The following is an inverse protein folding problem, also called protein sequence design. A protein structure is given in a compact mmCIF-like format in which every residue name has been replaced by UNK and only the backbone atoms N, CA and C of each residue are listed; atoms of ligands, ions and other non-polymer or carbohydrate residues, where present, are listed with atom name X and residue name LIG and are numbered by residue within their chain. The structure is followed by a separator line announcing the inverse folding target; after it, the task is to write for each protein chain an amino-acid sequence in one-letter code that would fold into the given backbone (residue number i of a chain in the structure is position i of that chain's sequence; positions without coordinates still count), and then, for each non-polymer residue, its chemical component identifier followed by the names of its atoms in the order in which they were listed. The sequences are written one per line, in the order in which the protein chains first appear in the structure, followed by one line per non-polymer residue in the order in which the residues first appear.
data_IF_977448966779
#
_entry.id   IF_977448966779
#
_cell.length_a   1.000
_cell.length_b   1.000
_cell.length_c   1.000
_cell.angle_alpha   90.00
_cell.angle_beta   90.00
_cell.angle_gamma   90.00
#
_symmetry.space_group_name_H-M   'P 1'
#
loop_
_entity.id
_entity.type
_entity.pdbx_description
1 polymer ?
#
# COMPACT_ATOMS: atom_id res chain seq x y z
N UNK A 1 7.95 -13.67 14.08
CA UNK A 1 6.34 -13.82 13.33
C UNK A 1 7.52 -12.48 12.49
N UNK A 2 6.09 -11.99 11.42
CA UNK A 2 6.28 -10.65 10.37
C UNK A 2 5.39 -10.05 11.52
N UNK A 3 5.79 -8.41 11.52
CA UNK A 3 4.63 -7.40 12.44
C UNK A 3 3.89 -7.20 11.24
N UNK A 4 3.59 -7.15 10.30
CA UNK A 4 2.76 -7.27 9.42
C UNK A 4 3.12 -7.69 7.97
N UNK A 5 2.28 -7.95 6.58
CA UNK A 5 2.75 -7.25 5.10
C UNK A 5 1.33 -7.03 4.47
N UNK A 6 2.25 -6.46 3.37
CA UNK A 6 1.49 -5.91 2.32
C UNK A 6 1.31 -6.51 1.17
N UNK A 7 0.25 -6.94 0.40
CA UNK A 7 -0.27 -7.68 -0.67
C UNK A 7 -0.09 -6.41 -1.79
N UNK A 8 0.50 -6.37 -2.82
CA UNK A 8 0.68 -5.27 -4.11
C UNK A 8 -0.15 -6.15 -4.54
N UNK A 9 -0.86 -6.08 -5.29
CA UNK A 9 -1.73 -6.28 -6.92
C UNK A 9 -1.71 -5.75 -8.13
N UNK A 10 -0.99 -5.78 -8.99
CA UNK A 10 -0.88 -4.66 -10.23
C UNK A 10 -1.62 -4.90 -11.20
N UNK A 11 -2.56 -3.99 -11.65
CA UNK A 11 -2.99 -3.87 -13.14
C UNK A 11 -1.95 -3.41 -13.80
N UNK A 12 -1.61 -4.17 -14.54
CA UNK A 12 -0.15 -3.46 -15.62
C UNK A 12 -1.28 -2.62 -16.65
N UNK A 13 -2.24 -3.04 -16.86
CA UNK A 13 -3.11 -2.52 -18.21
C UNK A 13 -3.29 -0.93 -17.83
N UNK A 14 -3.81 -0.89 -16.68
CA UNK A 14 -4.05 0.25 -16.09
C UNK A 14 -3.06 1.40 -15.15
N UNK A 15 -2.41 0.68 -15.11
CA UNK A 15 -0.73 1.19 -14.59
C UNK A 15 -1.43 1.79 -13.10
N UNK A 16 -2.24 0.91 -12.14
CA UNK A 16 -2.57 0.72 -11.16
C UNK A 16 -2.05 -0.19 -10.52
N UNK A 17 -2.25 -0.07 -8.94
CA UNK A 17 -2.46 -1.28 -7.91
C UNK A 17 -3.33 -1.11 -6.40
N UNK A 18 -3.65 -2.56 -6.27
CA UNK A 18 -4.36 -2.65 -5.11
C UNK A 18 -3.78 -3.19 -4.27
N UNK A 19 -3.82 -2.21 -3.13
CA UNK A 19 -2.71 -3.26 -1.57
C UNK A 19 -4.28 -3.86 -0.58
N UNK A 20 -3.36 -4.69 -0.16
CA UNK A 20 -4.40 -5.49 0.99
C UNK A 20 -3.42 -5.78 2.22
N UNK A 21 -3.40 -5.30 3.19
CA UNK A 21 -2.50 -5.08 4.46
C UNK A 21 -3.02 -6.71 5.47
N UNK A 22 -2.42 -7.28 5.90
CA UNK A 22 -2.59 -8.23 6.88
C UNK A 22 -3.35 -8.13 7.89
N UNK A 23 -3.12 -6.26 8.51
CA UNK A 23 -3.29 -5.75 10.08
C UNK A 23 -3.89 -4.92 9.77
N UNK A 24 -4.42 -4.10 10.63
CA UNK A 24 -4.75 -2.34 10.86
C UNK A 24 -3.28 -2.07 11.39
N UNK A 25 -2.40 -1.72 11.02
CA UNK A 25 -0.79 -0.81 11.03
C UNK A 25 -1.84 0.95 11.02
N UNK A 26 -1.78 1.03 12.62
CA UNK A 26 -2.14 2.62 12.83
C UNK A 26 -1.28 3.74 11.77
N UNK A 27 0.01 3.53 11.99
CA UNK A 27 1.30 4.63 11.33
C UNK A 27 1.01 3.98 9.55
N UNK A 28 0.57 3.23 9.40
CA UNK A 28 0.07 3.10 7.62
C UNK A 28 -1.06 3.79 6.93
N UNK A 29 -1.92 4.29 8.26
CA UNK A 29 -3.07 4.75 7.66
C UNK A 29 -2.78 6.38 6.96
N UNK A 30 -1.74 6.89 7.27
CA UNK A 30 -0.99 8.04 6.82
C UNK A 30 -0.82 8.17 5.14
N UNK A 31 -0.28 6.87 4.65
CA UNK A 31 -0.60 6.74 3.40
C UNK A 31 -1.50 7.64 2.56
N UNK A 32 -1.47 8.24 1.48
CA UNK A 32 -2.03 8.90 0.26
C UNK A 32 -3.25 7.42 -0.19
N UNK A 33 -3.50 6.28 0.37
CA UNK A 33 -3.50 5.35 -0.62
C UNK A 33 -5.88 5.30 -0.20
N UNK A 34 -6.46 5.87 -0.50
CA UNK A 34 -8.27 5.94 -0.13
C UNK A 34 -8.76 4.14 -0.10
N UNK A 35 -8.61 4.15 1.22
CA UNK A 35 -9.65 2.30 1.30
C UNK A 35 -11.08 2.53 0.66
N UNK A 36 -11.15 1.83 -0.33
CA UNK A 36 -12.38 0.77 -0.71
C UNK A 36 -13.55 0.13 0.11
N UNK A 37 -14.21 -0.02 -0.38
CA UNK A 37 -15.47 -0.94 -0.20
C UNK A 37 -15.23 -2.44 0.33
N UNK A 38 -14.22 -2.90 -0.29
CA UNK A 38 -13.74 -4.58 -0.05
C UNK A 38 -12.16 -4.11 1.08
N UNK A 39 -12.41 -3.33 1.70
CA UNK A 39 -11.19 -3.30 2.02
C UNK A 39 -9.56 -2.75 2.12
N UNK A 40 -9.55 -2.90 0.66
CA UNK A 40 -8.57 -2.45 0.19
C UNK A 40 -7.87 -0.78 -0.29
N UNK A 41 -6.54 -0.99 -0.50
CA UNK A 41 -6.33 0.62 -0.91
C UNK A 41 -6.02 0.56 -2.19
N UNK A 42 -6.50 2.03 -3.12
CA UNK A 42 -6.33 1.90 -4.20
C UNK A 42 -5.12 2.85 -4.24
N UNK A 43 -3.77 2.42 -5.29
CA UNK A 43 -2.86 2.79 -5.25
C UNK A 43 -2.72 3.65 -6.91
N UNK A 44 -3.36 4.36 -6.98
CA UNK A 44 -3.44 5.09 -8.43
C UNK A 44 -1.87 5.55 -8.57
N UNK A 45 -1.27 5.16 -9.69
CA UNK A 45 -0.33 5.50 -10.66
C UNK A 45 1.18 4.71 -10.33
N UNK A 46 0.92 3.74 -9.14
CA UNK A 46 1.42 3.04 -8.38
C UNK A 46 1.86 1.78 -9.36
N UNK A 47 2.96 1.18 -9.55
CA UNK A 47 3.38 -0.25 -10.14
C UNK A 47 4.62 -0.63 -9.85
N UNK A 48 5.37 0.42 -9.36
CA UNK A 48 7.03 -0.57 -9.01
C UNK A 48 6.76 -0.33 -7.20
N UNK A 49 6.77 -1.38 -6.37
CA UNK A 49 7.17 -1.74 -5.19
C UNK A 49 8.43 -0.97 -4.64
N UNK A 50 9.59 -0.53 -5.05
CA UNK A 50 10.52 -0.36 -4.66
C UNK A 50 10.47 1.45 -4.59
N UNK A 51 10.04 1.73 -5.86
CA UNK A 51 10.12 3.21 -6.43
C UNK A 51 8.88 3.74 -5.60
N UNK A 52 7.80 3.57 -5.86
CA UNK A 52 6.82 3.91 -5.67
C UNK A 52 5.71 3.71 -4.21
N UNK A 53 6.01 2.24 -4.08
CA UNK A 53 5.17 1.87 -2.43
C UNK A 53 6.35 2.18 -0.99
N UNK A 54 7.51 1.47 -1.23
CA UNK A 54 8.38 1.13 -0.13
C UNK A 54 8.66 2.60 0.46
N UNK A 55 8.98 3.79 0.01
CA UNK A 55 9.51 4.57 -0.11
C UNK A 55 8.28 5.61 0.87
N UNK A 56 7.73 5.65 0.77
CA UNK A 56 5.93 5.77 1.63
C UNK A 56 5.75 5.10 2.95
N UNK A 57 5.67 3.52 2.70
CA UNK A 57 5.66 2.84 3.56
C UNK A 57 6.68 2.96 4.83
N UNK A 58 7.80 2.99 4.42
CA UNK A 58 9.31 3.27 4.97
C UNK A 58 9.11 4.88 5.56
N UNK A 59 8.87 5.72 5.29
CA UNK A 59 8.50 7.21 5.63
C UNK A 59 7.69 7.37 6.82
N UNK A 60 6.65 6.30 6.63
CA UNK A 60 5.30 6.18 8.01
C UNK A 60 5.52 5.69 8.70
N UNK A 61 6.15 4.63 9.18
CA UNK A 61 6.80 3.38 9.91
C UNK A 61 8.13 4.83 10.79
N UNK A 62 9.00 5.30 9.63
CA UNK A 62 9.62 6.23 10.85
C UNK A 62 9.44 7.35 11.53
N UNK A 63 8.27 8.04 11.12
CA UNK A 63 7.49 8.74 12.42
C UNK A 63 8.25 10.51 12.21
#
# INVERSE_FOLDING_TARGET
GLDFAILMVTNVVEGSSRLLFTDEVPMLDVLPYRRLSDGTRRAKGVVSRKKQLLPLVLGALEG
#
